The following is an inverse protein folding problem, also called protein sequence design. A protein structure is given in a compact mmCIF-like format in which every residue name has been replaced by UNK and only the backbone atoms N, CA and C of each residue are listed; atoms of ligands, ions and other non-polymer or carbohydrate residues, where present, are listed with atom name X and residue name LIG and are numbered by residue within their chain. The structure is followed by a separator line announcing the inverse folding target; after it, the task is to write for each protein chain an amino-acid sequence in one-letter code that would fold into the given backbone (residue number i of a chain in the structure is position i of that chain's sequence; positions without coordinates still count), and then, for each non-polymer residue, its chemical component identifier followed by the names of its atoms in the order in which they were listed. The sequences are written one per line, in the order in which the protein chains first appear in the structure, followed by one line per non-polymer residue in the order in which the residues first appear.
data_IF_208692006743
#
_entry.id   IF_208692006743
#
_cell.length_a   1.000
_cell.length_b   1.000
_cell.length_c   1.000
_cell.angle_alpha   90.00
_cell.angle_beta   90.00
_cell.angle_gamma   90.00
#
_symmetry.space_group_name_H-M   'P 1'
#
loop_
_entity.id
_entity.type
_entity.pdbx_description
1 polymer ?
#
# COMPACT_ATOMS: atom_id res chain seq x y z
N UNK A 1 4.59 -44.67 21.57
CA UNK A 1 4.84 -43.68 22.56
C UNK A 1 5.91 -42.58 22.18
N UNK A 2 6.80 -42.94 20.79
CA UNK A 2 7.75 -41.58 20.28
C UNK A 2 7.35 -40.58 19.72
N UNK A 3 6.23 -40.72 18.41
CA UNK A 3 5.86 -39.98 17.80
C UNK A 3 4.88 -38.63 17.95
N UNK A 4 4.15 -38.46 19.28
CA UNK A 4 3.72 -37.39 19.45
C UNK A 4 4.10 -36.40 20.23
N UNK A 5 5.27 -36.58 21.07
CA UNK A 5 5.85 -35.56 21.41
C UNK A 5 7.20 -34.48 20.82
N UNK A 6 7.60 -35.68 19.70
CA UNK A 6 7.73 -35.03 18.47
C UNK A 6 7.41 -34.15 17.45
N UNK A 7 5.47 -34.71 16.83
CA UNK A 7 5.35 -33.49 16.38
C UNK A 7 4.70 -32.15 17.21
N UNK A 8 4.11 -32.52 18.82
CA UNK A 8 4.55 -31.22 19.31
C UNK A 8 5.13 -30.37 19.22
N UNK A 9 6.47 -31.09 19.18
CA UNK A 9 7.65 -29.94 19.50
C UNK A 9 8.02 -29.46 17.70
N UNK A 10 7.45 -30.13 17.13
CA UNK A 10 7.84 -29.59 15.64
C UNK A 10 6.34 -28.17 15.36
N UNK A 11 5.24 -28.91 15.80
CA UNK A 11 4.24 -28.02 15.75
C UNK A 11 4.39 -26.49 16.65
N UNK A 12 4.94 -26.60 17.89
CA UNK A 12 5.62 -25.67 18.11
C UNK A 12 6.71 -24.63 18.11
N UNK A 13 7.77 -25.25 17.36
CA UNK A 13 9.05 -24.93 16.53
C UNK A 13 8.05 -23.76 15.27
N UNK A 14 7.28 -24.52 14.51
CA UNK A 14 6.64 -23.30 13.33
C UNK A 14 5.73 -22.38 13.74
N UNK A 15 4.88 -22.85 15.22
CA UNK A 15 4.37 -21.31 15.39
C UNK A 15 5.20 -20.19 16.00
N UNK A 16 6.01 -20.80 16.43
CA UNK A 16 7.27 -19.32 16.72
C UNK A 16 8.23 -18.99 16.08
N UNK A 17 8.47 -20.04 15.06
CA UNK A 17 8.58 -19.08 13.48
C UNK A 17 7.96 -18.20 12.54
N UNK A 18 6.79 -18.20 12.61
CA UNK A 18 5.33 -17.45 11.89
C UNK A 18 5.32 -16.23 12.81
N UNK A 19 5.54 -16.32 14.22
CA UNK A 19 5.46 -15.38 14.92
C UNK A 19 6.80 -13.98 15.12
N UNK A 20 7.77 -14.62 14.81
CA UNK A 20 9.08 -13.90 14.11
C UNK A 20 9.27 -13.35 13.25
N UNK A 21 8.27 -13.63 11.70
CA UNK A 21 7.98 -13.07 10.74
C UNK A 21 6.82 -12.14 10.83
N UNK A 22 7.42 -11.13 10.91
CA UNK A 22 6.94 -9.61 10.79
C UNK A 22 6.60 -9.15 9.50
N UNK A 23 5.05 -9.62 9.63
CA UNK A 23 4.11 -8.89 8.31
C UNK A 23 4.68 -7.27 7.97
N UNK A 24 5.37 -7.12 8.69
CA UNK A 24 5.73 -5.16 8.88
C UNK A 24 5.79 -4.99 7.38
N UNK A 25 6.74 -5.55 6.32
CA UNK A 25 7.02 -4.89 5.05
C UNK A 25 6.79 -5.44 3.40
N UNK A 26 5.56 -6.59 3.66
CA UNK A 26 5.04 -7.16 1.99
C UNK A 26 4.43 -6.00 1.33
N UNK A 27 4.29 -4.63 2.24
CA UNK A 27 3.02 -3.78 0.84
C UNK A 27 2.95 -2.41 0.83
N UNK A 28 4.71 -1.63 1.29
CA UNK A 28 4.71 -0.69 0.83
C UNK A 28 4.94 -0.06 -0.59
N UNK A 29 6.17 -0.92 -0.94
CA UNK A 29 6.05 -0.65 -2.47
C UNK A 29 5.17 -0.88 -3.50
N UNK A 30 4.57 -1.94 -3.71
CA UNK A 30 3.05 -1.98 -4.21
C UNK A 30 1.87 -1.24 -4.12
N UNK A 31 1.84 -0.36 -2.29
CA UNK A 31 0.74 0.20 -2.11
C UNK A 31 1.14 1.75 -3.00
N UNK A 32 2.28 2.19 -3.20
CA UNK A 32 2.23 3.37 -3.98
C UNK A 32 2.10 3.35 -5.36
N UNK A 33 2.40 2.11 -5.73
CA UNK A 33 2.29 1.96 -7.29
C UNK A 33 1.02 1.32 -7.51
N UNK A 34 -0.09 0.79 -6.92
CA UNK A 34 -1.13 1.02 -7.20
C UNK A 34 -1.82 2.29 -6.67
N UNK A 35 -1.59 2.88 -5.70
CA UNK A 35 -1.98 4.37 -5.70
C UNK A 35 -1.72 5.46 -6.51
N UNK A 36 -0.61 5.27 -7.38
CA UNK A 36 -0.06 6.26 -8.15
C UNK A 36 -0.90 5.73 -9.66
N UNK A 37 -1.56 4.34 -9.82
CA UNK A 37 -2.11 3.73 -11.04
C UNK A 37 -3.65 4.81 -11.14
N UNK A 38 -4.08 4.05 -9.86
CA UNK A 38 -5.41 4.63 -9.54
C UNK A 38 -5.40 6.07 -9.54
N UNK A 39 -4.67 7.04 -9.10
CA UNK A 39 -4.42 8.08 -9.65
C UNK A 39 -4.43 8.48 -10.84
N UNK A 40 -3.63 8.25 -12.28
CA UNK A 40 -3.86 8.56 -13.31
C UNK A 40 -5.13 8.24 -13.88
N UNK A 41 -6.11 7.00 -13.50
CA UNK A 41 -7.21 6.74 -14.02
C UNK A 41 -7.94 7.52 -13.70
N UNK A 42 -7.83 8.13 -12.20
CA UNK A 42 -9.20 9.05 -12.38
C UNK A 42 -8.99 10.43 -12.39
N UNK A 43 -7.59 11.22 -12.96
CA UNK A 43 -7.11 12.08 -13.71
C UNK A 43 -7.63 11.98 -14.98
N UNK A 44 -7.85 10.80 -15.61
CA UNK A 44 -7.61 10.71 -17.38
C UNK A 44 -9.49 10.73 -16.92
N UNK A 45 -9.91 9.96 -16.45
CA UNK A 45 -11.73 10.44 -15.85
C UNK A 45 -12.32 11.82 -15.66
N UNK A 46 -11.61 12.63 -14.93
CA UNK A 46 -11.87 13.98 -14.62
C UNK A 46 -11.80 15.18 -15.60
N UNK A 47 -10.59 14.76 -16.29
CA UNK A 47 -10.08 15.25 -17.68
C UNK A 47 -11.01 15.13 -18.39
N UNK A 48 -11.84 14.09 -18.79
CA UNK A 48 -12.70 13.30 -19.99
C UNK A 48 -14.30 14.34 -19.32
N UNK A 49 -14.43 14.18 -17.99
CA UNK A 49 -15.55 15.22 -17.44
C UNK A 49 -15.63 16.45 -17.37
N UNK A 50 -14.50 17.09 -17.40
CA UNK A 50 -14.17 18.66 -17.62
C UNK A 50 -14.83 18.73 -19.38
N UNK A 51 -14.19 18.14 -20.03
CA UNK A 51 -14.20 18.38 -21.53
C UNK A 51 -15.92 18.03 -22.30
N UNK A 52 -15.93 17.05 -20.87
CA UNK A 52 -17.90 16.57 -21.30
C UNK A 52 -18.67 17.56 -20.90
N UNK A 53 -17.75 18.80 -20.06
CA UNK A 53 -18.88 20.13 -19.54
C UNK A 53 -19.47 19.46 -18.34
N UNK A 54 -19.36 18.34 -17.91
CA UNK A 54 -20.11 17.94 -16.47
C UNK A 54 -19.18 18.28 -15.02
N UNK A 55 -18.14 18.48 -15.04
CA UNK A 55 -17.67 19.20 -13.95
C UNK A 55 -17.01 20.80 -14.49
N UNK A 56 -16.85 21.55 -13.42
CA UNK A 56 -16.09 23.00 -13.95
C UNK A 56 -14.82 23.02 -13.88
N UNK A 57 -14.20 23.67 -14.07
CA UNK A 57 -12.30 24.20 -14.26
C UNK A 57 -11.72 23.98 -12.11
N UNK A 58 -12.71 24.86 -11.87
CA UNK A 58 -12.66 24.76 -10.53
C UNK A 58 -12.88 23.52 -9.26
N UNK A 59 -13.49 22.72 -10.27
CA UNK A 59 -14.06 21.30 -9.52
C UNK A 59 -12.99 20.38 -9.76
N UNK A 60 -12.47 20.43 -10.94
CA UNK A 60 -11.00 19.71 -11.36
C UNK A 60 -9.84 20.08 -11.00
N UNK A 61 -9.52 21.12 -10.78
CA UNK A 61 -8.64 21.91 -9.65
C UNK A 61 -8.27 21.44 -8.12
N UNK A 62 -9.71 21.57 -7.43
CA UNK A 62 -9.30 20.82 -6.39
C UNK A 62 -9.15 19.19 -6.13
N UNK A 63 -10.11 18.62 -7.07
CA UNK A 63 -9.96 17.24 -7.34
C UNK A 63 -8.22 16.71 -7.34
N UNK A 64 -7.69 17.57 -8.17
CA UNK A 64 -6.41 16.98 -8.65
C UNK A 64 -5.69 17.43 -7.43
N UNK A 65 -6.02 18.70 -6.29
CA UNK A 65 -5.13 18.70 -5.05
C UNK A 65 -5.23 17.81 -4.15
N UNK A 66 -6.46 17.37 -4.23
CA UNK A 66 -7.15 15.95 -2.94
C UNK A 66 -6.24 14.93 -3.19
N UNK A 67 -6.59 14.80 -4.57
CA UNK A 67 -5.99 13.58 -4.83
C UNK A 67 -4.23 13.20 -4.86
N UNK A 68 -3.44 14.20 -5.49
CA UNK A 68 -1.52 14.55 -5.34
C UNK A 68 -1.90 13.74 -3.55
N UNK A 69 -2.51 15.16 -2.65
CA UNK A 69 -2.39 15.15 -1.76
C UNK A 69 -2.29 14.27 -1.23
N UNK A 70 -3.27 13.21 -1.53
CA UNK A 70 -3.41 11.64 -0.49
C UNK A 70 -2.50 10.83 -1.19
N UNK A 71 -2.58 10.62 -2.25
CA UNK A 71 -1.13 10.09 -3.10
C UNK A 71 0.06 10.40 -2.63
N UNK A 72 0.79 11.16 -2.84
CA UNK A 72 1.65 11.92 -1.80
C UNK A 72 2.08 11.09 -0.41
N UNK A 73 1.17 11.57 0.13
CA UNK A 73 0.93 10.79 2.00
C UNK A 73 1.28 9.34 1.69
N UNK A 74 0.13 8.55 0.66
CA UNK A 74 0.44 7.01 0.74
C UNK A 74 2.28 6.72 0.63
N UNK A 75 2.57 7.49 -0.94
CA UNK A 75 3.77 6.99 -0.97
C UNK A 75 4.82 7.65 -0.04
N UNK A 76 4.75 8.77 0.51
CA UNK A 76 5.89 9.11 1.82
C UNK A 76 5.61 8.12 2.74
N UNK A 77 4.75 7.80 3.23
CA UNK A 77 4.28 6.93 4.08
C UNK A 77 5.33 5.36 3.76
N UNK A 78 4.77 4.95 2.71
CA UNK A 78 5.44 3.75 2.06
C UNK A 78 7.39 4.01 2.13
N UNK A 79 8.03 5.06 1.58
CA UNK A 79 8.98 5.50 1.58
C UNK A 79 9.78 5.43 3.19
N UNK A 80 9.06 6.39 4.11
CA UNK A 80 10.05 6.77 5.46
C UNK A 80 9.64 5.04 6.02
N UNK A 81 8.73 4.21 6.08
CA UNK A 81 8.94 2.88 6.51
C UNK A 81 9.92 1.92 5.75
N UNK A 82 10.88 2.32 4.18
CA UNK A 82 11.62 1.93 4.07
C UNK A 82 12.35 1.91 4.22
N UNK A 83 12.74 3.50 4.90
CA UNK A 83 14.38 3.90 5.24
C UNK A 83 14.09 3.88 6.42
N UNK A 84 13.40 3.82 7.48
CA UNK A 84 13.34 3.55 8.86
C UNK A 84 13.60 1.83 9.73
N UNK A 85 13.51 1.01 8.37
CA UNK A 85 14.23 -0.42 9.21
C UNK A 85 15.08 -0.89 8.09
N UNK A 86 16.04 -0.28 7.03
CA UNK A 86 17.45 -0.22 6.94
C UNK A 86 17.93 -1.21 6.66
N UNK A 87 17.03 -2.42 5.84
CA UNK A 87 17.05 -3.21 5.24
C UNK A 87 16.31 -3.34 3.50
N UNK A 88 17.39 -2.59 3.13
CA UNK A 88 17.53 -3.06 1.52
C UNK A 88 19.01 -3.19 1.24
#
# INVERSE_FOLDING_TARGET
MLNCKFYISVFMLSISVQWHCKKEYSNSAPLCAIALAQLQQNLAKDLQDLNDGKITQATYDEKIRLRENGTTTICLTSFIKRDQNGNF
#
